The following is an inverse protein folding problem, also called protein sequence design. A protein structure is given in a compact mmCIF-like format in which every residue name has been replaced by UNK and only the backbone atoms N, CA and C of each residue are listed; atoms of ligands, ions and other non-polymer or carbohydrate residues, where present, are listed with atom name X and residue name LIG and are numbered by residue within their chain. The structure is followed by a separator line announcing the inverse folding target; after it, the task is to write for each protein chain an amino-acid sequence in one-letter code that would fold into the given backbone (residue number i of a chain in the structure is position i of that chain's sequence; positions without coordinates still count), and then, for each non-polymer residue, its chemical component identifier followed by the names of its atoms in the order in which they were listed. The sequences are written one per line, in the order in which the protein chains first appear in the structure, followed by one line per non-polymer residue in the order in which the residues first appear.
data_IF_368493400601
#
_entry.id   IF_368493400601
#
_cell.length_a   1.000
_cell.length_b   1.000
_cell.length_c   1.000
_cell.angle_alpha   90.00
_cell.angle_beta   90.00
_cell.angle_gamma   90.00
#
_symmetry.space_group_name_H-M   'P 1'
#
loop_
_entity.id
_entity.type
_entity.pdbx_description
1 polymer ?
#
# COMPACT_ATOMS: atom_id res chain seq x y z
N UNK A 1 -6.16 -0.75 20.55
CA UNK A 1 -4.99 -0.29 19.42
C UNK A 1 -5.84 1.01 19.54
N UNK A 2 -4.80 2.10 19.55
CA UNK A 2 -5.61 3.37 19.51
C UNK A 2 -5.78 3.57 18.01
N UNK A 3 -6.65 4.85 17.43
CA UNK A 3 -7.30 5.15 15.83
C UNK A 3 -6.31 5.23 15.14
N UNK A 4 -5.24 5.81 15.42
CA UNK A 4 -4.34 5.73 14.75
C UNK A 4 -3.49 4.63 14.05
N UNK A 5 -3.44 4.12 14.76
CA UNK A 5 -2.67 2.55 14.71
C UNK A 5 -3.36 2.01 14.25
N UNK A 6 -4.46 1.74 14.63
CA UNK A 6 -5.38 1.00 13.11
C UNK A 6 -5.23 1.13 12.06
N UNK A 7 -5.66 2.42 11.52
CA UNK A 7 -5.55 2.98 10.13
C UNK A 7 -4.00 2.96 9.83
N UNK A 8 -2.91 2.88 10.37
CA UNK A 8 -1.39 2.56 9.66
C UNK A 8 -1.57 0.47 9.67
N UNK A 9 -2.13 0.38 10.25
CA UNK A 9 -2.41 -1.53 9.81
C UNK A 9 -2.92 -1.83 8.63
N UNK A 10 -3.82 -0.96 8.48
CA UNK A 10 -5.52 -1.50 7.39
C UNK A 10 -4.73 -1.14 6.11
N UNK A 11 -3.91 0.31 6.01
CA UNK A 11 -3.22 0.61 4.50
C UNK A 11 -2.08 -0.32 4.42
N UNK A 12 -1.62 -1.14 5.40
CA UNK A 12 -0.45 -2.22 5.41
C UNK A 12 1.06 -0.96 4.80
N UNK A 13 1.08 0.28 6.18
CA UNK A 13 1.95 0.98 5.98
C UNK A 13 3.14 0.57 5.44
N UNK A 14 3.80 -0.40 5.67
CA UNK A 14 5.43 -0.92 5.24
C UNK A 14 5.29 -1.51 3.78
N UNK A 15 4.07 -1.69 3.48
CA UNK A 15 3.85 -2.10 1.94
C UNK A 15 3.96 -1.29 0.85
N UNK A 16 3.83 0.18 1.10
CA UNK A 16 3.67 1.22 0.60
C UNK A 16 5.04 1.51 -0.06
N UNK A 17 6.26 0.45 0.18
CA UNK A 17 7.54 0.63 -0.02
C UNK A 17 7.14 -0.11 -1.78
N UNK A 18 6.50 -0.76 -1.40
CA UNK A 18 6.46 -1.41 -3.07
C UNK A 18 5.58 -0.53 -4.06
N UNK A 19 4.88 0.05 -3.92
CA UNK A 19 4.45 1.47 -4.32
C UNK A 19 5.48 2.89 -4.45
N UNK A 20 6.17 2.85 -3.82
CA UNK A 20 7.38 3.94 -4.01
C UNK A 20 8.56 3.90 -4.97
N UNK A 21 8.75 2.15 -4.60
CA UNK A 21 9.85 2.18 -5.72
C UNK A 21 9.99 2.18 -6.83
N UNK A 22 8.91 1.77 -7.61
CA UNK A 22 8.70 1.97 -8.75
C UNK A 22 8.33 3.24 -9.22
N UNK A 23 7.48 3.81 -8.78
CA UNK A 23 7.59 5.31 -8.78
C UNK A 23 8.91 6.47 -8.56
N UNK A 24 10.04 6.23 -7.80
CA UNK A 24 10.85 7.12 -7.63
C UNK A 24 12.02 6.24 -8.31
N UNK A 25 11.90 5.21 -8.88
CA UNK A 25 12.78 4.69 -10.27
C UNK A 25 12.04 5.25 -11.68
N UNK A 26 10.83 5.33 -11.91
CA UNK A 26 10.16 5.83 -12.71
C UNK A 26 11.27 7.04 -12.98
N UNK A 27 10.63 8.42 -11.54
CA UNK A 27 11.54 9.63 -11.86
C UNK A 27 12.33 9.90 -11.95
N UNK A 28 13.89 9.21 -11.85
CA UNK A 28 14.52 8.74 -11.52
C UNK A 28 15.24 9.05 -13.17
N UNK A 29 14.69 7.61 -13.85
CA UNK A 29 14.66 7.42 -15.54
C UNK A 29 14.14 8.74 -15.86
N UNK A 30 12.94 9.05 -16.07
CA UNK A 30 12.51 10.11 -16.71
C UNK A 30 13.34 11.51 -16.54
N UNK A 31 14.13 11.72 -15.61
CA UNK A 31 14.65 12.83 -15.61
C UNK A 31 15.83 12.30 -16.23
N UNK A 32 16.74 11.11 -16.15
CA UNK A 32 18.01 10.98 -17.16
C UNK A 32 18.07 10.91 -18.52
N UNK A 33 16.57 10.54 -18.90
CA UNK A 33 16.39 10.40 -20.46
C UNK A 33 16.08 11.94 -20.99
N UNK A 34 14.97 12.72 -20.27
CA UNK A 34 14.44 14.37 -20.56
C UNK A 34 15.51 15.32 -19.98
N UNK A 35 16.00 15.05 -19.16
CA UNK A 35 17.43 16.12 -17.81
C UNK A 35 16.18 17.44 -17.49
N UNK A 36 15.01 16.69 -17.39
CA UNK A 36 13.75 17.97 -16.81
C UNK A 36 13.41 16.74 -15.60
N UNK A 37 13.09 17.35 -14.21
CA UNK A 37 13.07 16.69 -13.13
C UNK A 37 11.76 17.52 -12.45
N UNK A 38 10.62 17.18 -12.43
CA UNK A 38 9.42 17.90 -12.16
C UNK A 38 9.22 17.59 -10.81
N UNK A 39 9.22 17.58 -9.94
CA UNK A 39 9.04 17.56 -8.41
C UNK A 39 7.66 17.75 -7.77
N UNK A 40 6.50 18.57 -8.23
CA UNK A 40 5.27 18.51 -8.12
C UNK A 40 4.34 16.88 -8.95
N UNK A 41 4.89 16.77 -10.17
CA UNK A 41 4.36 15.62 -10.80
C UNK A 41 4.98 14.21 -10.13
N UNK A 42 5.88 14.47 -9.58
CA UNK A 42 6.92 13.34 -9.39
C UNK A 42 6.06 12.74 -7.55
N UNK A 43 5.99 13.99 -6.54
CA UNK A 43 4.64 13.87 -5.60
C UNK A 43 3.43 13.32 -5.90
N UNK A 44 2.80 13.81 -6.69
CA UNK A 44 1.57 13.43 -6.91
C UNK A 44 1.19 12.02 -7.46
N UNK A 45 2.32 12.17 -7.98
CA UNK A 45 2.60 10.07 -8.67
C UNK A 45 2.96 9.34 -7.31
N UNK A 46 3.68 9.50 -6.85
CA UNK A 46 4.10 9.13 -5.52
C UNK A 46 2.53 9.00 -4.57
N UNK A 47 2.11 10.43 -4.04
CA UNK A 47 0.92 10.06 -2.99
C UNK A 47 0.05 9.19 -4.01
N UNK A 48 -0.44 9.46 -5.30
CA UNK A 48 -1.40 8.42 -5.99
C UNK A 48 -1.28 7.03 -5.86
N UNK A 49 -0.30 7.06 -6.39
CA UNK A 49 0.37 5.28 -6.42
C UNK A 49 0.24 4.76 -4.68
N UNK A 50 0.81 5.38 -3.81
CA UNK A 50 0.24 4.90 -2.33
C UNK A 50 -1.10 4.96 -2.16
N UNK A 51 -1.82 6.25 -2.42
CA UNK A 51 -3.17 5.83 -2.09
C UNK A 51 -3.93 5.13 -3.19
N UNK A 52 -3.56 4.27 -4.36
CA UNK A 52 -3.67 3.38 -4.67
C UNK A 52 -3.82 1.67 -4.09
N UNK A 53 -2.08 1.85 -3.78
CA UNK A 53 -1.81 0.55 -2.71
C UNK A 53 -2.84 0.69 -1.52
N UNK A 54 -2.77 1.82 -0.70
CA UNK A 54 -3.92 1.63 0.22
C UNK A 54 -5.30 1.30 0.31
N UNK A 55 -5.68 1.62 -1.05
CA UNK A 55 -6.94 1.06 -1.51
C UNK A 55 -7.50 -0.28 -1.92
N UNK A 56 -6.19 -1.10 -2.25
CA UNK A 56 -6.12 -2.37 -3.08
C UNK A 56 -5.80 -3.17 -1.88
N UNK A 57 -4.83 -2.53 -0.61
CA UNK A 57 -4.93 -3.34 0.74
C UNK A 57 -6.12 -3.52 1.41
N UNK A 58 -7.18 -2.09 1.44
CA UNK A 58 -8.62 -2.02 1.79
C UNK A 58 -9.35 -3.32 1.35
N UNK A 59 -9.49 -3.02 0.09
CA UNK A 59 -10.44 -4.05 -0.43
C UNK A 59 -10.13 -5.27 -0.51
N UNK A 60 -8.64 -5.91 -0.57
CA UNK A 60 -8.06 -7.18 0.03
C UNK A 60 -8.67 -7.82 1.31
N UNK A 61 -8.48 -6.73 2.07
CA UNK A 61 -9.09 -6.74 3.90
C UNK A 61 -10.55 -7.38 3.94
N UNK A 62 -11.36 -6.65 3.23
CA UNK A 62 -12.37 -6.35 3.21
C UNK A 62 -13.18 -7.93 2.34
N UNK A 63 -12.42 -8.13 1.29
CA UNK A 63 -13.03 -9.68 0.71
C UNK A 63 -12.02 -10.26 1.65
N UNK A 64 -11.29 -10.37 2.23
CA UNK A 64 -10.06 -11.50 3.18
C UNK A 64 -11.39 -11.86 4.20
N UNK A 65 -12.41 -11.14 4.77
CA UNK A 65 -13.09 -11.35 5.55
C UNK A 65 -14.38 -11.76 5.30
N UNK A 66 -14.99 -10.96 4.11
CA UNK A 66 -16.25 -11.84 3.26
C UNK A 66 -16.37 -13.17 3.09
N UNK A 67 -15.09 -13.35 2.65
CA UNK A 67 -14.83 -15.07 1.75
C UNK A 67 -14.08 -15.91 3.11
N UNK A 68 -14.03 -15.71 3.92
CA UNK A 68 -13.95 -16.14 5.42
C UNK A 68 -12.43 -16.83 5.53
N UNK A 69 -11.36 -16.29 4.20
CA UNK A 69 -9.88 -16.88 4.25
C UNK A 69 -9.41 -15.99 5.25
N UNK A 70 -9.36 -14.91 5.87
CA UNK A 70 -8.61 -14.18 7.59
C UNK A 70 -9.26 -15.59 8.51
N UNK A 71 -10.36 -16.17 8.62
CA UNK A 71 -10.84 -17.36 9.59
C UNK A 71 -10.55 -18.21 9.46
N UNK A 72 -10.19 -19.01 9.01
CA UNK A 72 -9.28 -19.91 7.93
C UNK A 72 -8.40 -20.27 8.04
N UNK A 73 -7.02 -19.01 8.22
CA UNK A 73 -6.11 -18.91 8.51
C UNK A 73 -5.57 -18.98 9.96
N UNK A 74 -5.25 -19.80 10.67
CA UNK A 74 -4.83 -20.60 11.54
C UNK A 74 -3.59 -19.43 12.32
N UNK A 75 -2.72 -19.55 11.34
CA UNK A 75 -1.49 -19.10 11.56
C UNK A 75 -0.91 -17.67 11.01
N UNK A 76 -1.41 -16.58 11.35
CA UNK A 76 -1.34 -15.79 10.42
C UNK A 76 0.25 -14.83 10.39
N UNK A 77 0.70 -14.54 9.16
CA UNK A 77 2.32 -13.91 9.60
C UNK A 77 1.62 -12.69 8.48
N UNK A 78 3.07 -11.56 8.57
CA UNK A 78 2.58 -10.10 7.90
C UNK A 78 2.41 -10.75 6.43
N UNK A 79 2.87 -11.66 5.93
CA UNK A 79 2.70 -11.59 4.45
C UNK A 79 1.35 -12.36 3.97
N UNK A 80 0.61 -12.71 4.78
CA UNK A 80 -0.76 -13.77 4.66
C UNK A 80 -1.95 -13.07 5.02
N UNK A 81 -2.64 -13.31 4.28
CA UNK A 81 -4.32 -12.61 4.40
C UNK A 81 -4.46 -11.01 4.81
N UNK A 82 -5.43 -10.77 5.53
CA UNK A 82 -5.76 -9.27 5.75
C UNK A 82 -5.16 -8.68 6.86
N UNK A 83 -5.27 -7.58 6.71
CA UNK A 83 -4.31 -6.85 8.01
C UNK A 83 -4.79 -7.26 9.31
N UNK A 84 -6.39 -7.52 9.30
CA UNK A 84 -6.94 -8.33 10.43
C UNK A 84 -8.10 -7.65 11.37
N UNK A 85 -8.27 -6.11 10.96
CA UNK A 85 -8.81 -5.44 11.95
C UNK A 85 -10.42 -5.07 11.66
N UNK A 86 -10.87 -5.71 10.85
CA UNK A 86 -12.26 -5.71 11.05
C UNK A 86 -13.06 -7.05 11.27
N UNK A 87 -12.44 -8.32 11.38
CA UNK A 87 -12.80 -9.66 11.80
C UNK A 87 -12.88 -9.40 13.51
#
# INVERSE_FOLDING_TARGET
MNFFKKWMITIRLPFLTAAAVPVIFGTALAWHMTGRFDFILGLVTLLGVCFAQAGTNMANDYYDHKTTDDDINKTPTPFSGGSRVIQ
#
